data_IF_216970429242
#
_entry.id   IF_216970429242
#
_cell.length_a   1.000
_cell.length_b   1.000
_cell.length_c   1.000
_cell.angle_alpha   90.00
_cell.angle_beta   90.00
_cell.angle_gamma   90.00
#
_symmetry.space_group_name_H-M   'P 1'
#
loop_
_entity.id
_entity.type
_entity.pdbx_description
1 polymer ?
#
# COMPACT_ATOMS: atom_id res chain seq x y z
N UNK A 1 5.96 -12.46 5.16
CA UNK A 1 6.23 -13.82 4.21
C UNK A 1 5.70 -13.40 2.45
N UNK A 2 5.58 -12.39 2.03
CA UNK A 2 5.55 -12.10 0.82
C UNK A 2 7.00 -11.51 -0.10
N UNK A 3 7.59 -10.60 0.74
CA UNK A 3 9.12 -10.12 0.33
C UNK A 3 10.34 -11.52 0.57
N UNK A 4 9.73 -12.47 1.88
CA UNK A 4 10.95 -13.83 1.68
C UNK A 4 10.33 -14.36 0.87
N UNK A 5 9.35 -14.61 0.01
CA UNK A 5 9.02 -15.53 -1.01
C UNK A 5 10.36 -15.09 -2.82
N UNK A 6 10.40 -14.18 -2.37
CA UNK A 6 10.97 -13.59 -4.28
C UNK A 6 12.20 -12.89 -3.72
N UNK A 7 12.85 -12.43 -2.29
CA UNK A 7 13.49 -11.87 -2.22
C UNK A 7 14.55 -12.24 -0.85
N UNK A 8 15.80 -11.60 -0.47
CA UNK A 8 16.44 -11.89 1.20
C UNK A 8 16.52 -10.30 1.73
N UNK A 9 16.47 -10.15 2.42
CA UNK A 9 16.55 -9.01 3.29
C UNK A 9 18.38 -8.92 3.56
N UNK A 10 18.28 -7.23 3.80
CA UNK A 10 17.99 -6.57 3.17
C UNK A 10 17.88 -6.48 1.53
N UNK A 11 16.66 -5.68 0.61
CA UNK A 11 16.67 -5.66 -0.69
C UNK A 11 15.88 -4.17 -0.89
N UNK A 12 16.68 -3.23 -1.95
CA UNK A 12 15.97 -2.04 -2.26
C UNK A 12 14.52 -2.15 -2.78
N UNK A 13 14.15 -1.08 -2.93
CA UNK A 13 12.94 -0.85 -3.68
C UNK A 13 12.73 0.18 -4.07
N UNK A 14 12.11 0.76 -4.93
CA UNK A 14 11.29 2.10 -5.73
C UNK A 14 10.10 2.44 -5.21
N UNK A 15 10.21 3.31 -4.66
CA UNK A 15 8.44 3.57 -4.39
C UNK A 15 8.43 5.08 -5.49
N UNK A 16 6.91 4.83 -6.41
CA UNK A 16 6.84 6.37 -7.07
C UNK A 16 5.69 6.27 -6.65
N UNK A 17 5.75 8.04 -6.74
CA UNK A 17 4.59 8.95 -5.95
C UNK A 17 3.88 9.47 -7.12
N UNK A 18 3.79 9.12 -8.49
CA UNK A 18 3.21 10.03 -9.79
C UNK A 18 4.25 10.92 -10.46
N UNK A 19 4.55 11.93 -9.53
CA UNK A 19 5.68 12.64 -9.81
C UNK A 19 7.46 12.66 -9.84
N UNK A 20 7.73 11.56 -8.48
CA UNK A 20 8.51 11.52 -8.67
C UNK A 20 9.11 9.58 -7.90
N UNK A 21 10.56 9.38 -7.99
CA UNK A 21 10.39 7.97 -7.34
C UNK A 21 11.67 8.15 -6.10
N UNK A 22 11.79 7.59 -5.40
CA UNK A 22 12.52 7.21 -4.43
C UNK A 22 13.05 5.59 -4.30
N UNK A 23 14.76 5.76 -4.02
CA UNK A 23 15.02 4.21 -3.57
C UNK A 23 14.99 4.33 -2.13
N UNK A 24 14.52 2.99 -1.66
CA UNK A 24 14.54 2.77 0.02
C UNK A 24 14.82 1.25 -0.28
N UNK A 25 15.51 1.25 0.86
CA UNK A 25 15.85 -0.54 1.63
C UNK A 25 15.06 -0.52 2.53
N UNK A 26 14.21 -1.96 2.19
CA UNK A 26 13.60 -2.92 3.01
C UNK A 26 14.39 -3.86 3.74
N UNK A 27 14.46 -3.71 5.13
CA UNK A 27 14.67 -4.55 5.88
C UNK A 27 13.53 -5.43 6.20
N UNK A 28 13.55 -6.95 6.47
CA UNK A 28 12.44 -7.58 7.04
C UNK A 28 13.34 -8.88 8.13
N UNK A 29 12.37 -9.39 8.87
CA UNK A 29 12.90 -10.77 9.32
C UNK A 29 12.20 -11.66 8.54
N UNK A 30 13.42 -12.86 8.19
CA UNK A 30 13.17 -13.91 7.43
C UNK A 30 12.28 -15.10 8.08
N UNK A 31 10.92 -15.12 7.79
CA UNK A 31 9.58 -16.10 8.36
C UNK A 31 10.43 -17.46 8.15
N UNK A 32 10.10 -17.94 9.95
CA UNK A 32 10.78 -19.60 9.97
C UNK A 32 9.39 -20.15 9.91
N UNK A 33 9.32 -21.49 10.46
CA UNK A 33 8.50 -22.30 9.88
C UNK A 33 7.14 -22.43 10.21
N UNK A 34 6.78 -21.87 11.87
CA UNK A 34 5.46 -21.26 12.15
C UNK A 34 4.96 -20.03 11.69
N UNK A 35 5.77 -19.19 10.99
CA UNK A 35 5.40 -17.95 10.23
C UNK A 35 4.68 -18.55 9.54
N UNK A 36 5.30 -19.27 8.49
CA UNK A 36 4.68 -19.82 7.27
C UNK A 36 3.48 -20.52 7.00
N UNK A 37 3.51 -21.34 7.82
CA UNK A 37 2.51 -22.24 8.07
C UNK A 37 1.00 -21.12 8.74
N UNK A 38 1.42 -20.65 9.72
CA UNK A 38 0.12 -19.32 10.06
C UNK A 38 -0.11 -18.88 8.98
N UNK A 39 -0.06 -18.05 8.35
CA UNK A 39 0.32 -17.32 7.24
C UNK A 39 0.42 -18.10 5.53
N UNK A 40 -0.19 -19.44 5.55
CA UNK A 40 -0.05 -20.22 4.34
C UNK A 40 -1.13 -19.74 3.37
N UNK A 41 -2.39 -18.86 4.12
CA UNK A 41 -3.33 -18.29 3.28
C UNK A 41 -2.56 -17.23 2.22
N UNK A 42 -2.15 -16.90 0.82
CA UNK A 42 -1.48 -16.32 0.78
C UNK A 42 -1.96 -14.95 0.08
N UNK A 43 -3.11 -15.22 0.18
CA UNK A 43 -4.23 -14.19 -0.04
C UNK A 43 -4.25 -12.82 0.91
N UNK A 44 -4.56 -13.27 1.90
CA UNK A 44 -4.07 -12.77 3.37
C UNK A 44 -2.78 -12.32 3.52
N UNK A 45 -1.74 -13.40 3.38
CA UNK A 45 -0.51 -12.64 3.64
C UNK A 45 -0.02 -11.57 2.60
N UNK A 46 -0.69 -11.62 1.31
CA UNK A 46 -0.21 -10.51 0.51
C UNK A 46 -1.33 -9.23 0.70
N UNK A 47 -2.35 -9.19 1.31
CA UNK A 47 -3.15 -8.51 1.34
C UNK A 47 -2.49 -7.30 2.86
N UNK A 48 -2.17 -8.47 4.10
CA UNK A 48 -1.85 -7.50 5.30
C UNK A 48 -0.05 -7.48 4.54
N UNK A 49 0.43 -7.85 4.06
CA UNK A 49 2.11 -7.61 4.06
C UNK A 49 1.88 -5.93 3.01
N UNK A 50 0.78 -6.01 2.64
CA UNK A 50 0.62 -4.80 1.31
C UNK A 50 0.29 -3.65 2.43
N UNK A 51 -0.34 -3.55 3.27
CA UNK A 51 -0.96 -2.70 4.12
C UNK A 51 0.22 -2.19 4.58
N UNK A 52 1.27 -3.21 5.30
CA UNK A 52 2.61 -2.72 5.94
C UNK A 52 3.33 -1.82 4.96
N UNK A 53 3.57 -2.22 3.99
CA UNK A 53 4.14 -1.83 3.16
C UNK A 53 3.77 0.06 2.64
N UNK A 54 3.01 0.01 2.06
CA UNK A 54 1.80 0.97 1.59
C UNK A 54 2.09 1.81 2.86
N UNK A 55 1.77 1.76 4.28
CA UNK A 55 1.63 2.97 4.89
C UNK A 55 3.20 3.36 5.31
N UNK A 56 4.00 2.73 5.51
CA UNK A 56 5.51 2.70 4.96
C UNK A 56 5.88 3.73 4.12
N UNK A 57 5.69 3.38 3.08
CA UNK A 57 5.85 4.61 1.66
C UNK A 57 4.97 5.52 1.75
N UNK A 58 4.13 5.44 2.08
CA UNK A 58 3.03 7.06 2.02
C UNK A 58 3.98 7.68 3.38
N UNK A 59 4.21 7.34 4.73
CA UNK A 59 5.06 8.21 5.62
C UNK A 59 6.26 8.11 5.27
N UNK A 60 7.28 7.26 4.49
CA UNK A 60 8.55 7.97 3.49
C UNK A 60 8.46 9.14 2.58
N UNK A 61 7.36 9.19 1.69
CA UNK A 61 7.13 9.99 0.31
C UNK A 61 6.59 10.98 0.96
N UNK A 62 5.05 11.24 1.51
CA UNK A 62 4.49 12.04 1.53
C UNK A 62 4.63 12.87 3.06
N UNK A 63 4.98 11.93 4.12
CA UNK A 63 4.79 12.49 5.31
C UNK A 63 3.52 12.09 5.92
N UNK A 64 2.70 11.37 5.28
CA UNK A 64 1.16 11.05 6.01
C UNK A 64 1.45 9.86 6.72
N UNK A 65 0.33 9.55 7.71
CA UNK A 65 0.07 8.79 8.72
C UNK A 65 -0.92 8.04 8.47
N UNK A 66 -1.56 6.87 9.14
CA UNK A 66 -2.84 6.33 9.24
C UNK A 66 -3.13 6.96 10.26
N UNK A 67 -4.31 7.55 10.43
CA UNK A 67 -5.71 7.87 11.56
C UNK A 67 -5.97 6.97 11.75
N UNK A 68 -7.08 6.15 10.64
CA UNK A 68 -7.96 5.08 11.11
C UNK A 68 -8.05 4.02 10.05
N UNK A 69 -8.12 2.83 10.65
CA UNK A 69 -9.14 2.14 9.46
C UNK A 69 -9.94 2.72 8.89
N UNK A 70 -10.85 2.84 7.42
CA UNK A 70 -11.64 2.91 7.39
C UNK A 70 -12.76 1.93 7.19
N UNK A 71 -14.38 2.19 7.10
CA UNK A 71 -15.58 1.37 7.52
C UNK A 71 -15.69 0.80 5.92
N UNK A 72 -15.78 -0.68 6.74
CA UNK A 72 -16.63 -0.89 5.57
C UNK A 72 -17.52 -0.94 4.41
N UNK A 73 -17.07 -0.88 3.36
CA UNK A 73 -17.81 -0.26 1.85
C UNK A 73 -17.49 1.29 1.50
N UNK A 74 -16.08 1.50 2.45
CA UNK A 74 -16.31 3.60 2.35
C UNK A 74 -15.21 3.66 0.79
N UNK A 75 -15.11 1.92 0.11
CA UNK A 75 -13.70 1.78 -0.74
C UNK A 75 -12.71 2.29 -0.64
N UNK A 76 -11.97 2.15 0.75
CA UNK A 76 -11.01 2.69 1.17
C UNK A 76 -10.51 1.79 2.36
N UNK A 77 -9.27 1.46 2.40
CA UNK A 77 -8.66 0.73 3.48
C UNK A 77 -8.73 1.37 4.78
N UNK A 78 -7.84 2.88 4.52
CA UNK A 78 -7.61 3.73 5.55
C UNK A 78 -7.66 5.03 5.68
N UNK A 79 -8.01 5.97 6.11
CA UNK A 79 -7.55 7.11 6.48
C UNK A 79 -6.51 7.76 6.51
N UNK A 80 -5.88 8.56 5.65
CA UNK A 80 -4.45 9.15 6.33
C UNK A 80 -4.18 10.56 6.07
N UNK A 81 -3.46 11.08 6.41
CA UNK A 81 -3.16 12.57 6.61
C UNK A 81 -1.74 12.85 7.22
N UNK A 82 -1.33 14.10 7.33
CA UNK A 82 -0.41 15.03 7.59
C UNK A 82 -0.51 14.79 9.19
N UNK A 83 -0.91 14.64 9.81
CA UNK A 83 -1.26 15.21 10.99
C UNK A 83 -2.13 13.25 11.76
N UNK A 84 -1.47 12.94 13.03
CA UNK A 84 -2.73 11.67 13.66
C UNK A 84 -3.64 12.13 14.64
N UNK A 85 -4.61 11.84 14.43
CA UNK A 85 -5.94 11.91 15.63
C UNK A 85 -7.15 11.69 14.88
N UNK A 86 -8.49 11.46 15.74
CA UNK A 86 -9.45 11.16 15.48
C UNK A 86 -10.06 12.94 15.10
N UNK A 87 -9.84 13.70 15.07
CA UNK A 87 -10.31 15.29 15.20
C UNK A 87 -9.68 15.85 13.67
N UNK A 88 -8.69 14.80 13.02
CA UNK A 88 -8.01 15.28 11.97
C UNK A 88 -8.67 14.58 10.48
N UNK A 89 -10.00 14.05 10.86
CA UNK A 89 -10.32 13.29 9.29
C UNK A 89 -11.23 14.27 8.30
N UNK A 90 -11.01 15.27 8.52
CA UNK A 90 -12.08 16.38 8.04
C UNK A 90 -10.98 16.91 6.76
N UNK A 91 -9.61 16.47 6.84
CA UNK A 91 -8.18 16.94 6.52
C UNK A 91 -7.78 15.85 5.74
N UNK A 92 -8.23 14.37 5.99
CA UNK A 92 -7.59 13.27 5.27
C UNK A 92 -8.09 12.52 3.92
N UNK A 93 -7.22 12.05 3.81
CA UNK A 93 -7.09 11.26 2.15
C UNK A 93 -7.56 9.58 2.27
N UNK A 94 -8.76 9.34 1.70
CA UNK A 94 -8.94 7.75 2.02
C UNK A 94 -7.84 7.18 1.21
N UNK A 95 -7.23 6.33 1.63
CA UNK A 95 -6.01 5.60 1.25
C UNK A 95 -7.03 3.63 0.82
N UNK A 96 -6.61 3.41 -0.68
CA UNK A 96 -6.89 2.12 -0.86
C UNK A 96 -5.63 1.56 -1.58
N UNK A 97 -5.58 0.60 -0.74
CA UNK A 97 -4.44 -0.53 -0.83
C UNK A 97 -4.87 -2.21 -1.97
N UNK A 98 -3.44 -2.43 -2.37
CA UNK A 98 -3.18 -3.34 -2.87
C UNK A 98 -1.88 -3.99 -3.07
N UNK A 99 -1.48 -5.61 -2.62
CA UNK A 99 -0.94 -6.28 -3.22
C UNK A 99 -0.67 -6.87 -4.63
N UNK A 100 0.52 -7.51 -5.31
CA UNK A 100 0.40 -8.20 -6.03
C UNK A 100 2.02 -9.12 -5.58
N UNK A 101 1.97 -10.41 -5.58
CA UNK A 101 3.27 -11.22 -5.54
C UNK A 101 3.23 -11.55 -6.86
N UNK A 102 2.58 -11.92 -7.86
CA UNK A 102 2.75 -11.81 -9.28
C UNK A 102 2.69 -11.27 -10.38
N UNK A 103 3.28 -11.33 -11.52
CA UNK A 103 2.73 -10.06 -13.13
C UNK A 103 4.08 -9.54 -13.20
N UNK A 104 3.94 -8.58 -13.94
CA UNK A 104 5.41 -7.48 -14.27
C UNK A 104 4.92 -6.14 -14.13
N UNK A 105 5.31 -5.15 -14.22
CA UNK A 105 5.43 -3.47 -14.11
C UNK A 105 4.04 -3.16 -14.49
N UNK A 106 3.28 -4.15 -15.90
CA UNK A 106 2.45 -3.50 -16.47
C UNK A 106 0.92 -3.89 -15.56
N UNK A 107 1.53 -5.45 -14.42
CA UNK A 107 0.37 -5.75 -13.80
C UNK A 107 0.07 -4.63 -13.00
N UNK A 108 1.21 -4.25 -12.21
CA UNK A 108 0.96 -3.38 -11.04
C UNK A 108 0.37 -1.93 -11.26
N UNK A 109 0.79 -1.27 -12.60
CA UNK A 109 0.24 -0.24 -13.14
C UNK A 109 -1.41 -0.24 -13.50
N UNK A 110 -1.77 -1.98 -13.89
CA UNK A 110 -3.16 -2.08 -14.12
C UNK A 110 -4.13 -2.30 -12.82
N UNK A 111 -3.46 -2.88 -11.63
CA UNK A 111 -3.91 -2.66 -10.42
C UNK A 111 -4.18 -1.14 -9.61
N UNK A 112 -3.25 -0.39 -10.45
CA UNK A 112 -3.16 1.19 -9.75
C UNK A 112 -4.42 1.57 -10.12
N UNK A 113 -4.33 1.80 -11.82
CA UNK A 113 -5.18 2.26 -12.54
C UNK A 113 -7.23 1.61 -11.99
N UNK A 114 -6.67 0.54 -11.31
CA UNK A 114 -8.10 -0.35 -10.75
C UNK A 114 -8.87 0.13 -9.74
N UNK A 115 -7.65 0.58 -8.92
CA UNK A 115 -7.62 1.33 -7.64
C UNK A 115 -8.38 2.28 -7.75
N UNK A 116 -7.57 3.58 -8.76
CA UNK A 116 -7.66 4.75 -9.20
C UNK A 116 -9.14 4.97 -9.11
N UNK A 117 -9.92 4.06 -10.00
CA UNK A 117 -11.29 3.66 -10.54
C UNK A 117 -12.24 4.02 -9.31
N UNK A 118 -11.94 2.74 -8.60
CA UNK A 118 -12.96 2.19 -7.45
C UNK A 118 -12.78 3.69 -6.07
N UNK A 119 -11.78 4.37 -6.46
CA UNK A 119 -11.95 5.71 -5.24
C UNK A 119 -12.37 6.65 -6.25
N UNK A 120 -12.19 6.79 -7.04
CA UNK A 120 -13.25 7.36 -7.93
C UNK A 120 -15.01 7.40 -8.15
N UNK A 121 -15.07 6.15 -8.04
CA UNK A 121 -16.52 5.57 -8.40
C UNK A 121 -17.14 5.34 -6.98
N UNK A 122 -16.23 5.99 -5.61
CA UNK A 122 -16.68 5.63 -4.50
C UNK A 122 -17.56 7.17 -4.37
N UNK A 123 -18.45 7.08 -2.85
CA UNK A 123 -19.42 7.99 -2.71
C UNK A 123 -18.83 9.07 -1.36
N UNK A 124 -17.54 8.71 -1.46
CA UNK A 124 -16.82 9.97 -0.51
C UNK A 124 -16.57 11.08 -1.00
N UNK A 125 -16.66 12.23 -0.50
CA UNK A 125 -16.47 13.69 -1.01
C UNK A 125 -14.09 14.15 -0.81
N UNK A 126 -14.35 12.63 -0.19
CA UNK A 126 -12.50 13.29 0.39
C UNK A 126 -11.90 12.60 -0.73
N UNK A 127 -10.24 13.66 -0.93
CA UNK A 127 -9.34 13.26 -2.02
C UNK A 127 -9.00 11.74 -1.32
N UNK A 128 -8.26 10.78 -2.44
CA UNK A 128 -8.21 9.65 -2.40
C UNK A 128 -6.35 9.47 -2.63
N UNK A 129 -5.80 8.33 -2.28
CA UNK A 129 -4.45 7.83 -2.33
C UNK A 129 -4.81 6.42 -2.83
N UNK A 130 -4.41 5.75 -4.39
CA UNK A 130 -4.27 4.70 -4.54
C UNK A 130 -2.86 3.40 -4.36
N UNK A 131 -2.49 2.91 -3.27
CA UNK A 131 -0.72 2.08 -3.42
C UNK A 131 -1.31 1.17 -4.02
N UNK A 132 -0.22 0.49 -4.66
CA UNK A 132 0.02 -0.77 -5.08
C UNK A 132 1.40 -1.47 -4.52
N UNK A 133 1.68 -2.59 -4.04
CA UNK A 133 2.83 -3.05 -3.57
C UNK A 133 2.93 -3.79 -4.97
N UNK A 134 4.10 -3.81 -5.14
CA UNK A 134 4.72 -5.16 -6.56
C UNK A 134 6.01 -6.13 -5.66
N UNK A 135 6.19 -6.96 -4.77
CA UNK A 135 6.84 -7.35 -3.81
C UNK A 135 7.78 -7.77 -4.67
N UNK A 136 7.23 -8.94 -5.87
CA UNK A 136 8.67 -9.51 -6.62
C UNK A 136 9.02 -8.27 -7.59
N UNK A 137 8.42 -7.21 -7.78
CA UNK A 137 8.81 -5.98 -8.94
C UNK A 137 9.88 -5.39 -7.76
N UNK A 138 9.91 -5.62 -6.75
CA UNK A 138 10.57 -4.49 -6.10
C UNK A 138 9.98 -2.80 -5.98
N UNK A 139 8.66 -2.82 -5.65
CA UNK A 139 8.23 -1.48 -6.36
C UNK A 139 7.02 -0.64 -4.92
N UNK A 140 7.08 0.06 -5.70
CA UNK A 140 5.46 1.23 -4.59
C UNK A 140 4.95 1.63 -5.46
N UNK A 141 3.73 1.80 -5.86
CA UNK A 141 3.29 2.88 -6.65
C UNK A 141 2.03 3.45 -5.96
N UNK A 142 2.34 4.69 -6.47
CA UNK A 142 1.22 5.64 -5.33
C UNK A 142 0.80 6.61 -6.16
N UNK A 143 -0.95 6.87 -6.43
CA UNK A 143 -1.44 7.78 -7.02
C UNK A 143 -2.45 8.89 -6.30
N UNK A 144 -2.33 9.91 -6.48
CA UNK A 144 -3.34 10.66 -5.42
C UNK A 144 -4.73 10.96 -6.72
N UNK A 145 -5.32 11.07 -6.38
CA UNK A 145 -6.83 11.31 -6.47
C UNK A 145 -7.22 12.24 -6.51
N UNK A 146 -7.49 13.52 -7.12
CA UNK A 146 -8.24 14.28 -6.93
C UNK A 146 -9.97 13.89 -6.53
N UNK A 147 -10.91 14.88 -5.88
CA UNK A 147 -12.28 14.63 -5.86
C UNK A 147 -12.92 14.74 -6.67
#
# INVERSE_FOLDING_TARGET
>A
MCLSMHHTPPTEFIVHNGKSYSENVLTWSIPGDRIRRSWNNIDDATRDGAYGISLAAIESSLGFYAISRAETGSGADYYVGPEYGLDKLEASYRLEIAGSNRGNAATIRRRLLGKVKQLRDGNLKLPGLASVVGFLQRQVEIELVGT
#
